data_IF_859272291774
#
_entry.id   IF_859272291774
#
_cell.length_a   1.000
_cell.length_b   1.000
_cell.length_c   1.000
_cell.angle_alpha   90.00
_cell.angle_beta   90.00
_cell.angle_gamma   90.00
#
_symmetry.space_group_name_H-M   'P 1'
#
loop_
_entity.id
_entity.type
_entity.pdbx_description
1 polymer ?
#
# COMPACT_ATOMS: atom_id res chain seq x y z
N UNK A 1 3.92 -23.70 -2.89
CA UNK A 1 4.67 -22.29 -3.55
C UNK A 1 5.39 -21.44 -1.83
N UNK A 2 6.48 -21.06 -1.79
CA UNK A 2 6.73 -20.46 -0.18
C UNK A 2 5.96 -19.26 -0.07
N UNK A 3 4.99 -19.15 0.65
CA UNK A 3 4.62 -17.87 1.14
C UNK A 3 5.72 -16.96 1.47
N UNK A 4 5.49 -15.83 1.70
CA UNK A 4 6.48 -14.57 1.88
C UNK A 4 6.14 -14.52 3.50
N UNK A 5 7.13 -14.12 3.57
CA UNK A 5 6.72 -13.51 5.60
C UNK A 5 7.34 -12.07 4.92
N UNK A 6 6.82 -11.11 5.67
CA UNK A 6 6.49 -9.58 5.95
C UNK A 6 7.85 -9.21 6.64
N UNK A 7 8.45 -8.18 5.81
CA UNK A 7 9.84 -8.12 6.22
C UNK A 7 10.20 -7.01 6.94
N UNK A 8 9.65 -7.75 8.11
CA UNK A 8 9.57 -6.16 9.06
C UNK A 8 9.50 -6.26 10.48
N UNK A 9 9.13 -5.65 11.29
CA UNK A 9 8.92 -5.99 12.74
C UNK A 9 7.94 -5.44 13.24
N UNK A 10 7.34 -6.51 13.62
CA UNK A 10 6.04 -6.12 14.12
C UNK A 10 6.07 -4.76 15.36
N UNK A 11 5.25 -4.00 14.79
CA UNK A 11 4.78 -2.65 15.85
C UNK A 11 4.32 -3.47 17.19
N UNK A 12 4.82 -2.74 18.53
CA UNK A 12 4.02 -3.35 19.78
C UNK A 12 2.42 -2.46 20.38
N UNK A 13 1.69 -2.89 20.62
CA UNK A 13 0.18 -2.53 20.77
C UNK A 13 -0.04 -1.33 20.87
N UNK A 14 0.89 -0.35 21.37
CA UNK A 14 0.69 1.16 21.87
C UNK A 14 1.14 2.28 20.44
N UNK A 15 2.34 1.75 19.62
CA UNK A 15 1.94 2.18 18.96
C UNK A 15 1.67 2.03 17.68
N UNK A 16 0.95 0.76 17.12
CA UNK A 16 0.20 0.16 16.47
C UNK A 16 -1.56 0.75 16.58
N UNK A 17 -1.71 0.97 17.38
CA UNK A 17 -3.01 2.06 18.00
C UNK A 17 -2.81 3.44 17.68
N UNK A 18 -1.32 4.19 17.72
CA UNK A 18 -1.24 5.16 17.14
C UNK A 18 -1.90 5.39 15.68
N UNK A 19 -0.89 4.80 15.33
CA UNK A 19 -0.38 4.50 13.89
C UNK A 19 -2.15 4.06 13.36
N UNK A 20 -3.25 3.02 13.60
CA UNK A 20 -4.59 3.09 13.36
C UNK A 20 -4.72 4.28 13.46
N UNK A 21 -5.24 5.26 14.53
CA UNK A 21 -5.96 6.75 14.32
C UNK A 21 -5.24 7.29 13.24
N UNK A 22 -3.96 7.87 12.82
CA UNK A 22 -3.86 8.00 11.95
C UNK A 22 -3.92 7.62 10.95
N UNK A 23 -3.74 6.51 10.12
CA UNK A 23 -4.52 5.96 9.00
C UNK A 23 -5.87 6.08 8.63
N UNK A 24 -6.69 6.05 10.03
CA UNK A 24 -8.22 6.19 10.23
C UNK A 24 -8.47 7.69 9.74
N UNK A 25 -8.02 8.77 10.25
CA UNK A 25 -7.87 9.65 9.61
C UNK A 25 -7.80 10.36 8.76
N UNK A 26 -7.11 9.96 7.79
CA UNK A 26 -6.13 10.23 6.49
C UNK A 26 -7.28 9.53 5.38
N UNK A 27 -7.98 8.40 6.19
CA UNK A 27 -9.09 8.00 5.37
C UNK A 27 -10.35 8.74 5.57
N UNK A 28 -10.48 9.49 6.51
CA UNK A 28 -11.73 10.15 6.64
C UNK A 28 -12.52 9.06 7.82
N UNK A 29 -12.28 8.26 8.38
CA UNK A 29 -13.03 7.37 8.99
C UNK A 29 -12.57 7.22 10.31
N UNK A 30 -14.11 6.71 10.98
CA UNK A 30 -14.24 6.95 11.97
C UNK A 30 -13.71 5.37 12.96
N UNK A 31 -13.84 4.32 12.01
CA UNK A 31 -13.11 2.81 12.45
C UNK A 31 -12.11 2.71 12.65
N UNK A 32 -11.45 2.31 13.52
CA UNK A 32 -9.97 1.86 13.25
C UNK A 32 -9.63 0.04 13.04
N UNK A 33 -10.70 -0.17 12.13
CA UNK A 33 -10.23 -1.17 11.29
C UNK A 33 -10.07 -1.43 10.20
N UNK A 34 -9.15 -2.03 9.72
CA UNK A 34 -8.30 -2.62 8.25
C UNK A 34 -9.21 -1.72 7.32
N UNK A 35 -8.53 -0.75 6.95
CA UNK A 35 -9.10 0.01 5.74
C UNK A 35 -9.07 -0.95 4.13
N UNK A 36 -8.73 -2.12 3.55
CA UNK A 36 -8.67 -2.28 2.47
C UNK A 36 -9.90 -2.64 2.11
N UNK A 37 -10.20 -3.07 0.72
CA UNK A 37 -11.47 -3.50 0.37
C UNK A 37 -11.19 -4.55 -0.22
N UNK A 38 -12.28 -5.73 0.66
CA UNK A 38 -11.73 -7.00 0.33
C UNK A 38 -12.69 -7.67 -0.90
N UNK A 39 -11.77 -8.50 -1.35
CA UNK A 39 -13.12 -8.63 -2.96
C UNK A 39 -13.87 -10.18 -2.62
N UNK A 40 -14.73 -10.09 -3.36
CA UNK A 40 -16.08 -11.01 -3.33
C UNK A 40 -15.39 -12.21 -4.48
N UNK A 41 -16.18 -13.17 -4.20
CA UNK A 41 -16.13 -14.30 -5.35
C UNK A 41 -16.78 -13.76 -6.27
N UNK A 42 -16.29 -14.22 -7.89
CA UNK A 42 -16.19 -13.53 -8.74
C UNK A 42 -17.78 -15.57 -9.13
N UNK A 43 -19.03 -14.39 -9.56
CA UNK A 43 -19.99 -15.43 -9.88
C UNK A 43 -20.85 -15.24 -11.01
N UNK A 44 -21.93 -15.96 -12.17
CA UNK A 44 -22.41 -15.82 -12.86
C UNK A 44 -23.14 -14.50 -13.35
N UNK A 45 -23.61 -13.67 -12.03
CA UNK A 45 -24.52 -12.61 -12.08
C UNK A 45 -23.76 -11.45 -12.30
N UNK A 46 -22.17 -11.60 -11.78
CA UNK A 46 -21.19 -10.24 -12.42
C UNK A 46 -20.81 -10.73 -13.43
N UNK A 47 -21.15 -11.37 -14.53
CA UNK A 47 -20.79 -11.16 -16.20
C UNK A 47 -21.74 -9.94 -16.78
N UNK A 48 -22.76 -9.60 -16.15
CA UNK A 48 -23.92 -9.16 -16.19
C UNK A 48 -23.39 -7.67 -16.14
N UNK A 49 -22.80 -7.49 -15.03
CA UNK A 49 -21.55 -5.99 -14.16
C UNK A 49 -20.99 -5.63 -15.54
N UNK A 50 -20.05 -6.90 -16.32
CA UNK A 50 -18.68 -6.55 -17.10
C UNK A 50 -19.44 -5.90 -18.49
N UNK A 51 -20.44 -6.16 -18.71
CA UNK A 51 -21.62 -5.83 -20.22
C UNK A 51 -21.58 -4.31 -19.53
N UNK A 52 -21.98 -3.65 -18.49
CA UNK A 52 -22.54 -2.60 -18.39
C UNK A 52 -21.41 -1.40 -17.79
N UNK A 53 -20.37 -1.89 -17.18
CA UNK A 53 -19.38 -1.26 -16.43
C UNK A 53 -17.91 -0.88 -17.08
N UNK A 54 -17.28 -0.86 -17.31
CA UNK A 54 -15.68 -0.85 -17.43
C UNK A 54 -14.71 -0.87 -16.33
N UNK A 55 -13.82 -2.15 -16.76
CA UNK A 55 -13.15 -3.07 -15.44
C UNK A 55 -11.95 -3.18 -16.09
N UNK A 56 -10.93 -3.15 -15.19
CA UNK A 56 -9.70 -3.87 -15.09
C UNK A 56 -9.44 -5.37 -14.80
N UNK A 57 -8.58 -5.66 -15.54
CA UNK A 57 -7.91 -7.34 -14.92
C UNK A 57 -6.45 -7.66 -14.86
N UNK A 58 -6.36 -8.44 -13.65
CA UNK A 58 -4.97 -8.61 -13.57
C UNK A 58 -4.90 -10.20 -13.29
N UNK A 59 -3.78 -11.07 -12.92
CA UNK A 59 -3.46 -11.87 -12.30
C UNK A 59 -3.66 -12.06 -10.76
N UNK A 60 -4.70 -12.36 -10.24
CA UNK A 60 -4.53 -13.21 -8.70
C UNK A 60 -3.35 -13.71 -7.92
N UNK A 61 -2.14 -13.20 -7.63
CA UNK A 61 -0.67 -13.47 -7.11
C UNK A 61 -1.27 -14.36 -5.84
N UNK A 62 -0.50 -15.34 -5.56
CA UNK A 62 -0.49 -16.07 -4.19
C UNK A 62 0.64 -15.55 -3.26
N UNK A 63 0.39 -14.24 -2.81
CA UNK A 63 1.22 -13.80 -1.80
C UNK A 63 0.42 -12.96 -0.38
N UNK A 64 1.11 -12.18 0.06
CA UNK A 64 0.77 -11.82 1.72
C UNK A 64 0.13 -10.08 0.76
N UNK A 65 -1.01 -10.00 1.04
CA UNK A 65 -2.25 -8.64 0.54
C UNK A 65 -1.57 -7.56 2.10
N UNK A 66 -1.09 -6.21 1.53
CA UNK A 66 -0.60 -5.81 2.96
C UNK A 66 -1.01 -4.32 1.78
N UNK A 67 -1.52 -3.37 3.03
CA UNK A 67 -1.30 -1.74 2.90
C UNK A 67 0.37 -1.29 3.08
N UNK A 68 1.02 -0.55 2.47
CA UNK A 68 2.47 0.09 3.00
C UNK A 68 1.48 1.90 3.16
N UNK A 69 2.26 2.06 4.33
CA UNK A 69 1.47 3.42 5.20
C UNK A 69 3.32 3.94 4.97
N UNK A 70 3.05 5.64 4.71
CA UNK A 70 4.57 5.62 4.44
C UNK A 70 4.04 7.33 5.12
N UNK A 71 5.40 7.36 6.43
CA UNK A 71 4.78 8.80 7.38
C UNK A 71 6.56 8.87 7.49
N UNK A 72 6.06 10.23 8.60
CA UNK A 72 7.58 10.64 9.66
C UNK A 72 7.98 9.82 10.62
N UNK A 73 9.10 9.75 10.52
CA UNK A 73 10.10 8.94 11.89
C UNK A 73 9.91 9.16 12.84
N UNK A 74 10.41 9.50 13.63
CA UNK A 74 11.16 10.15 15.09
C UNK A 74 11.36 11.20 15.16
N UNK A 75 11.83 11.87 13.74
CA UNK A 75 11.58 13.28 13.72
C UNK A 75 11.09 13.63 12.21
N UNK A 76 10.72 14.95 11.81
CA UNK A 76 10.09 15.40 10.82
C UNK A 76 11.11 15.27 9.69
N UNK A 77 11.99 15.16 9.51
CA UNK A 77 13.18 14.54 8.47
C UNK A 77 13.81 13.18 8.23
N UNK A 78 12.82 12.37 9.07
CA UNK A 78 13.14 10.88 8.80
C UNK A 78 12.03 9.98 8.44
N UNK A 79 12.26 9.71 7.99
CA UNK A 79 11.14 8.81 6.92
C UNK A 79 10.93 7.14 7.94
N UNK A 80 9.58 6.52 7.94
CA UNK A 80 8.88 5.65 8.43
C UNK A 80 8.16 4.81 7.63
N UNK A 81 8.23 3.26 7.48
CA UNK A 81 7.14 2.97 6.45
C UNK A 81 6.40 1.43 7.37
N UNK A 82 5.62 1.29 7.05
CA UNK A 82 4.84 0.32 7.80
C UNK A 82 3.97 -0.57 6.53
N UNK A 83 4.31 -1.77 6.63
CA UNK A 83 3.12 -2.50 5.95
C UNK A 83 2.17 -3.02 6.80
N UNK A 84 0.87 -3.30 6.59
CA UNK A 84 -0.31 -3.24 7.15
C UNK A 84 -0.89 -4.54 6.36
N UNK A 85 -1.10 -5.79 7.45
CA UNK A 85 -1.88 -6.71 6.75
C UNK A 85 -2.76 -6.72 7.62
N UNK A 86 -3.86 -8.41 6.87
CA UNK A 86 -5.35 -8.05 6.74
C UNK A 86 -5.98 -7.86 8.08
N UNK A 87 -5.36 -8.34 9.25
CA UNK A 87 -5.53 -8.68 10.51
C UNK A 87 -5.40 -7.32 11.49
N UNK A 88 -4.84 -6.22 10.49
CA UNK A 88 -4.54 -4.86 10.83
C UNK A 88 -2.99 -4.65 11.82
N UNK A 89 -2.58 -5.80 11.87
CA UNK A 89 -1.13 -5.79 12.35
C UNK A 89 -0.25 -4.66 11.52
N UNK A 90 0.96 -4.01 12.06
CA UNK A 90 1.56 -2.91 11.35
C UNK A 90 2.85 -3.62 11.80
N UNK A 91 3.75 -3.52 10.57
CA UNK A 91 5.12 -4.14 10.86
C UNK A 91 5.76 -2.82 9.79
N UNK A 92 6.92 -2.38 10.78
CA UNK A 92 7.69 -1.52 10.59
C UNK A 92 8.84 -2.14 9.51
N UNK A 93 9.05 -1.22 8.47
CA UNK A 93 9.96 -2.18 7.43
C UNK A 93 11.25 -0.55 7.29
N UNK A 94 12.39 -1.58 7.52
CA UNK A 94 13.49 -0.86 7.24
C UNK A 94 14.39 -0.76 6.21
N UNK A 95 15.16 -0.07 5.45
CA UNK A 95 15.85 0.03 4.52
C UNK A 95 15.14 0.58 3.24
N UNK A 96 13.82 1.00 3.20
CA UNK A 96 13.06 1.24 2.29
C UNK A 96 12.98 2.87 2.06
N UNK A 97 13.10 3.84 0.97
CA UNK A 97 13.37 5.10 0.78
C UNK A 97 12.45 4.85 -0.94
N UNK A 98 11.36 5.64 -0.64
CA UNK A 98 10.19 6.78 -1.60
C UNK A 98 10.00 8.08 -1.75
N UNK A 99 11.41 8.14 -2.98
CA UNK A 99 11.38 9.93 -3.28
C UNK A 99 10.38 10.34 -4.02
N UNK A 100 10.14 11.66 -3.90
CA UNK A 100 8.86 12.06 -4.36
C UNK A 100 9.20 12.90 -5.84
N UNK A 101 8.66 12.78 -6.60
CA UNK A 101 8.71 13.03 -7.86
C UNK A 101 9.02 14.51 -8.06
N UNK A 102 9.84 15.42 -9.15
CA UNK A 102 10.48 16.72 -9.12
C UNK A 102 9.07 17.44 -8.78
N UNK A 103 9.08 19.11 -8.73
CA UNK A 103 7.97 19.24 -9.38
C UNK A 103 8.01 19.94 -10.72
N UNK A 104 6.91 20.39 -11.29
CA UNK A 104 6.52 20.25 -12.87
C UNK A 104 7.60 21.53 -13.38
N UNK A 105 7.99 22.25 -12.98
CA UNK A 105 9.09 23.16 -12.80
C UNK A 105 10.42 22.85 -12.77
N UNK A 106 10.60 21.33 -12.53
CA UNK A 106 12.31 21.01 -12.30
C UNK A 106 12.21 19.70 -12.44
N UNK A 107 13.51 18.92 -13.44
CA UNK A 107 13.73 17.98 -14.00
C UNK A 107 14.42 17.22 -12.48
N UNK A 108 14.74 17.95 -11.76
CA UNK A 108 15.76 17.13 -10.85
C UNK A 108 14.83 16.57 -9.39
N UNK A 109 15.09 15.35 -9.40
CA UNK A 109 14.51 14.50 -8.27
C UNK A 109 15.71 15.05 -7.20
N UNK A 110 15.09 15.11 -6.34
CA UNK A 110 15.19 15.64 -4.59
C UNK A 110 15.71 14.51 -4.20
N UNK A 111 16.56 13.41 -4.13
CA UNK A 111 16.93 11.85 -3.40
C UNK A 111 17.35 11.96 -2.02
N UNK A 112 16.47 13.05 -1.56
CA UNK A 112 16.58 13.02 -0.06
C UNK A 112 15.05 13.62 0.44
N UNK A 113 14.32 14.22 -0.61
CA UNK A 113 12.90 13.91 -0.44
C UNK A 113 12.00 12.66 -0.15
N UNK A 114 10.93 12.34 0.50
CA UNK A 114 10.23 11.06 0.50
C UNK A 114 8.59 11.48 0.71
N UNK A 115 8.08 10.77 0.26
CA UNK A 115 6.47 10.77 0.96
C UNK A 115 6.00 10.32 2.37
N UNK A 116 5.12 11.41 2.67
CA UNK A 116 4.37 11.62 4.19
C UNK A 116 2.75 10.80 3.97
N UNK A 117 2.07 10.77 4.87
CA UNK A 117 0.71 10.59 4.81
C UNK A 117 0.08 9.65 3.44
N UNK A 118 0.84 8.62 3.43
CA UNK A 118 0.67 8.00 2.02
C UNK A 118 0.40 6.68 2.23
N UNK A 119 -0.74 6.41 1.87
CA UNK A 119 -1.38 4.99 1.40
C UNK A 119 -1.41 4.10 0.84
N UNK A 120 -1.09 2.87 0.14
CA UNK A 120 -0.86 2.32 -1.06
C UNK A 120 -1.42 0.99 -0.96
N UNK A 121 -2.03 0.37 -1.42
CA UNK A 121 -2.55 -1.27 -1.50
C UNK A 121 -1.73 -2.09 -2.59
N UNK A 122 -1.24 -3.08 -1.51
CA UNK A 122 -0.21 -3.86 -3.19
C UNK A 122 -0.11 -5.61 -2.37
N UNK A 123 0.71 -6.57 -2.76
CA UNK A 123 0.42 -7.80 -2.33
C UNK A 123 2.64 -7.95 -2.37
N UNK A 124 2.44 -8.48 -1.47
CA UNK A 124 4.12 -8.70 -1.67
C UNK A 124 4.34 -10.18 -1.75
N UNK A 125 5.15 -10.70 -2.68
CA UNK A 125 5.05 -11.90 -3.49
C UNK A 125 6.63 -12.53 -3.34
N UNK A 126 7.05 -13.19 -3.63
CA UNK A 126 8.31 -14.14 -3.85
C UNK A 126 8.53 -14.43 -5.56
N UNK A 127 9.22 -13.60 -6.02
CA UNK A 127 9.68 -13.86 -7.60
C UNK A 127 10.74 -14.93 -7.12
N UNK A 128 10.97 -16.07 -8.25
CA UNK A 128 11.92 -16.73 -8.40
C UNK A 128 12.78 -16.35 -9.56
N UNK A 129 13.62 -16.04 -9.44
CA UNK A 129 14.50 -15.90 -10.78
C UNK A 129 14.88 -16.68 -11.61
N UNK A 130 15.48 -16.97 -12.97
CA UNK A 130 15.87 -17.67 -13.62
C UNK A 130 16.98 -18.78 -13.57
N UNK A 131 17.83 -17.93 -12.61
CA UNK A 131 18.89 -18.60 -11.79
C UNK A 131 18.39 -19.15 -10.20
N UNK A 132 17.30 -19.19 -9.65
CA UNK A 132 17.00 -19.93 -8.90
C UNK A 132 16.96 -18.71 -7.60
N UNK A 133 17.19 -17.70 -8.17
CA UNK A 133 17.35 -16.48 -6.58
C UNK A 133 15.69 -16.28 -6.39
N UNK A 134 15.60 -16.00 -4.85
CA UNK A 134 14.52 -15.56 -4.51
C UNK A 134 14.42 -14.21 -4.18
N UNK A 135 13.31 -13.38 -4.72
CA UNK A 135 13.20 -12.14 -4.59
C UNK A 135 11.88 -11.41 -4.11
N UNK A 136 11.90 -10.79 -2.76
CA UNK A 136 10.76 -10.14 -2.37
C UNK A 136 10.38 -9.23 -2.83
N UNK A 137 9.29 -8.88 -3.77
CA UNK A 137 8.54 -7.72 -4.46
C UNK A 137 7.09 -7.59 -3.73
N UNK A 138 6.88 -5.81 -3.84
CA UNK A 138 5.84 -5.29 -3.30
C UNK A 138 5.43 -5.03 -4.63
N UNK A 139 4.09 -5.63 -5.11
CA UNK A 139 3.24 -5.58 -6.25
C UNK A 139 2.11 -4.36 -6.04
N UNK A 140 2.20 -3.31 -6.40
CA UNK A 140 1.34 -2.02 -5.60
C UNK A 140 0.19 -2.24 -6.89
N UNK A 141 -0.81 -1.74 -6.99
CA UNK A 141 -2.21 -2.10 -7.63
C UNK A 141 -3.25 -1.31 -7.06
N UNK A 142 -3.24 -0.44 -6.12
CA UNK A 142 -4.21 0.92 -5.61
C UNK A 142 -3.50 1.93 -4.59
N UNK A 143 -4.24 2.90 -4.92
CA UNK A 143 -3.12 4.04 -4.25
C UNK A 143 -4.80 5.00 -3.26
N UNK A 144 -4.61 4.54 -2.06
CA UNK A 144 -5.77 5.35 -1.36
C UNK A 144 -5.39 6.81 -0.82
N UNK A 145 -4.12 7.24 -0.57
CA UNK A 145 -3.91 8.47 -0.01
C UNK A 145 -2.88 8.71 -0.91
N UNK A 146 -2.14 9.77 -1.11
CA UNK A 146 -0.61 10.15 -1.54
C UNK A 146 -1.11 11.77 -0.77
N UNK A 147 0.49 11.84 -0.35
CA UNK A 147 0.64 12.98 0.55
C UNK A 147 -0.15 13.91 1.17
N UNK A 148 -1.42 13.00 1.75
CA UNK A 148 -2.38 13.18 2.44
C UNK A 148 -3.85 13.96 1.50
N UNK A 149 -3.41 13.61 0.52
CA UNK A 149 -4.52 13.74 -0.76
C UNK A 149 -5.09 12.57 -0.37
N UNK A 150 -6.21 12.35 -0.08
CA UNK A 150 -7.66 11.12 -0.46
C UNK A 150 -7.84 10.81 -1.48
N UNK A 151 -7.44 9.73 -2.43
CA UNK A 151 -7.97 9.45 -3.55
C UNK A 151 -9.14 8.16 -4.00
N UNK A 152 -9.67 7.73 -2.75
CA UNK A 152 -10.66 6.84 -2.85
C UNK A 152 -11.75 7.03 -3.65
N UNK A 153 -11.78 8.36 -3.81
CA UNK A 153 -13.67 9.19 -4.56
C UNK A 153 -12.98 9.17 -5.80
N UNK A 154 -11.57 9.14 -6.34
CA UNK A 154 -11.46 9.00 -7.69
C UNK A 154 -11.43 7.64 -8.26
N UNK A 155 -11.64 7.52 -9.92
CA UNK A 155 -11.62 6.27 -10.32
C UNK A 155 -10.09 5.49 -10.24
N UNK A 156 -10.23 4.40 -10.96
CA UNK A 156 -9.32 4.05 -10.71
C UNK A 156 -7.73 4.05 -11.58
N UNK A 157 -7.68 4.81 -13.14
CA UNK A 157 -7.36 5.24 -13.68
C UNK A 157 -6.32 6.62 -13.22
N UNK A 158 -7.07 7.49 -12.25
CA UNK A 158 -7.15 8.47 -11.50
C UNK A 158 -6.13 8.47 -10.47
N UNK A 159 -6.12 6.95 -9.43
CA UNK A 159 -5.33 6.66 -8.86
C UNK A 159 -4.14 5.53 -8.43
N UNK A 160 -4.27 5.39 -10.23
CA UNK A 160 -2.75 4.38 -10.37
C UNK A 160 -2.00 5.28 -11.29
N UNK A 161 -1.88 6.46 -11.88
CA UNK A 161 -1.85 6.96 -12.30
C UNK A 161 -1.14 8.50 -12.28
#
# INVERSE_FOLDING_TARGET
MTTPTIPGVKAEHSVAQTIRQEVARLLNRNTLSFPGAQPVSFAKKHLNELHHEDYYVCEKSDGIRCLLYCTHGDTQDSEAYYLIDRKNDYYYVSGLHYPRNPPPDSKEIDWGSFHTQTVIDGELVIDVKKDGRKVLKFLVFDCLVLDGQLLVQRSLDKRLG
#
